data_IF_436476846506
#
_entry.id   IF_436476846506
#
_cell.length_a   1.000
_cell.length_b   1.000
_cell.length_c   1.000
_cell.angle_alpha   90.00
_cell.angle_beta   90.00
_cell.angle_gamma   90.00
#
_symmetry.space_group_name_H-M   'P 1'
#
loop_
_entity.id
_entity.type
_entity.pdbx_description
1 polymer ?
#
# COMPACT_ATOMS: atom_id res chain seq x y z
N UNK A 1 3.97 -1.95 17.22
CA UNK A 1 5.15 -3.58 17.35
C UNK A 1 6.07 -3.29 18.80
N UNK A 2 6.40 -1.96 18.92
CA UNK A 2 7.26 -1.96 20.56
C UNK A 2 6.40 -1.68 21.49
N UNK A 3 5.34 -1.10 21.92
CA UNK A 3 4.23 -0.95 22.77
C UNK A 3 3.39 -2.08 22.88
N UNK A 4 3.16 -3.16 21.62
CA UNK A 4 2.75 -3.95 22.28
C UNK A 4 3.94 -5.34 22.62
N UNK A 5 5.09 -5.36 22.74
CA UNK A 5 6.16 -6.34 23.31
C UNK A 5 6.36 -6.85 21.81
N UNK A 6 5.80 -7.19 20.60
CA UNK A 6 6.22 -7.84 19.26
C UNK A 6 7.20 -6.84 17.98
N UNK A 7 7.43 -8.17 17.55
CA UNK A 7 9.11 -7.64 16.87
C UNK A 7 8.33 -7.07 14.92
N UNK A 8 8.95 -6.17 15.00
CA UNK A 8 8.38 -5.41 13.42
C UNK A 8 8.30 -6.13 12.35
N UNK A 9 9.04 -7.58 12.21
CA UNK A 9 8.63 -8.85 11.19
C UNK A 9 7.35 -9.15 11.31
N UNK A 10 6.86 -8.72 12.31
CA UNK A 10 5.31 -9.53 12.33
C UNK A 10 4.13 -8.16 11.53
N UNK A 11 4.84 -7.32 10.88
CA UNK A 11 4.29 -6.08 10.03
C UNK A 11 4.56 -7.11 8.47
N UNK A 12 3.83 -7.33 7.60
CA UNK A 12 4.21 -7.75 6.27
C UNK A 12 3.42 -6.47 5.70
N UNK A 13 4.92 -6.18 5.04
CA UNK A 13 4.64 -4.87 3.57
C UNK A 13 4.33 -5.72 2.21
N UNK A 14 3.27 -5.63 1.88
CA UNK A 14 3.57 -6.22 0.44
C UNK A 14 3.15 -5.03 -0.45
N UNK A 15 4.00 -5.30 -1.55
CA UNK A 15 4.08 -4.55 -2.90
C UNK A 15 3.65 -5.30 -3.88
N UNK A 16 3.02 -4.88 -4.77
CA UNK A 16 1.98 -5.19 -5.97
C UNK A 16 2.04 -4.82 -7.56
N UNK A 17 3.13 -4.87 -7.89
CA UNK A 17 3.50 -3.82 -9.58
C UNK A 17 2.44 -4.51 -10.19
N UNK A 18 2.16 -3.79 -10.74
CA UNK A 18 1.11 -3.71 -11.81
C UNK A 18 1.32 -2.51 -13.26
N UNK A 19 1.03 -2.54 -14.54
CA UNK A 19 1.22 -1.98 -15.48
C UNK A 19 1.97 -0.02 -15.11
N UNK A 20 1.65 0.00 -14.37
CA UNK A 20 2.37 1.65 -13.81
C UNK A 20 3.74 1.74 -12.68
N UNK A 21 3.53 0.65 -12.37
CA UNK A 21 4.65 0.63 -11.36
C UNK A 21 5.87 0.83 -11.65
N UNK A 22 6.71 2.39 -10.87
CA UNK A 22 7.82 2.72 -11.37
C UNK A 22 9.13 1.42 -10.60
N UNK A 23 10.22 1.66 -11.15
CA UNK A 23 11.54 0.82 -10.66
C UNK A 23 11.62 2.00 -9.38
N UNK A 24 11.97 2.87 -9.21
CA UNK A 24 11.97 3.95 -8.34
C UNK A 24 10.83 3.65 -7.23
N UNK A 25 9.88 3.58 -7.75
CA UNK A 25 9.18 3.26 -5.90
C UNK A 25 9.23 2.32 -5.67
N UNK A 26 9.60 0.83 -6.43
CA UNK A 26 9.88 -0.33 -5.70
C UNK A 26 11.18 -0.33 -4.82
N UNK A 27 12.34 0.72 -5.64
CA UNK A 27 13.13 0.54 -4.67
C UNK A 27 13.12 1.22 -3.31
N UNK A 28 12.22 2.34 -3.15
CA UNK A 28 12.24 3.23 -1.55
C UNK A 28 11.20 2.04 -1.30
N UNK A 29 10.06 1.27 -1.29
CA UNK A 29 9.46 0.57 -0.36
C UNK A 29 10.46 -0.63 0.21
N UNK A 30 11.36 -1.43 -0.57
CA UNK A 30 12.33 -2.09 -0.10
C UNK A 30 13.29 -1.71 1.21
N UNK A 31 13.77 -0.14 0.20
CA UNK A 31 14.85 0.43 1.51
C UNK A 31 14.25 0.74 2.68
N UNK A 32 12.57 0.99 2.90
CA UNK A 32 11.85 1.47 4.32
C UNK A 32 11.91 0.03 4.77
N UNK A 33 11.31 -1.10 4.23
CA UNK A 33 11.03 -2.55 5.00
C UNK A 33 12.01 -2.85 5.55
N UNK A 34 13.70 -2.98 4.95
CA UNK A 34 14.64 -3.25 5.53
C UNK A 34 15.21 -2.43 6.40
N UNK A 35 15.02 -1.31 6.48
CA UNK A 35 15.51 -0.26 7.56
C UNK A 35 14.55 -0.17 8.50
N UNK A 36 13.38 -0.21 8.60
CA UNK A 36 12.11 -0.81 9.37
C UNK A 36 11.87 -2.29 10.19
N UNK A 37 13.13 -3.25 9.54
CA UNK A 37 12.88 -4.22 10.25
C UNK A 37 12.05 -5.25 9.60
N UNK A 38 10.85 -4.70 9.27
CA UNK A 38 9.36 -5.78 8.61
C UNK A 38 9.42 -6.43 7.84
N UNK A 39 8.49 -7.22 7.61
CA UNK A 39 9.11 -8.59 6.72
C UNK A 39 7.85 -7.63 5.25
N UNK A 40 8.84 -8.36 3.85
CA UNK A 40 8.76 -7.61 2.79
C UNK A 40 7.85 -8.91 1.80
N UNK A 41 7.50 -8.69 0.94
CA UNK A 41 6.75 -9.91 0.05
C UNK A 41 6.33 -8.81 -1.21
N UNK A 42 6.18 -9.16 -2.58
CA UNK A 42 6.36 -9.07 -3.76
C UNK A 42 5.34 -9.47 -4.71
N UNK A 43 4.51 -9.45 -4.76
CA UNK A 43 3.06 -9.60 -5.81
C UNK A 43 2.90 -9.31 -6.69
N UNK A 44 3.43 -10.35 -8.12
CA UNK A 44 2.65 -9.25 -9.20
C UNK A 44 1.79 -10.00 -9.31
N UNK A 45 0.38 -8.62 -9.76
CA UNK A 45 -0.84 -8.96 -9.81
C UNK A 45 -0.98 -8.59 -11.46
N UNK A 46 -0.12 -8.33 -12.43
CA UNK A 46 -0.23 -8.56 -13.71
C UNK A 46 -1.12 -9.66 -14.73
N UNK A 47 -0.71 -10.85 -13.87
CA UNK A 47 -1.41 -11.91 -14.34
C UNK A 47 -2.86 -11.66 -14.52
N UNK A 48 -3.04 -11.76 -13.14
CA UNK A 48 -4.46 -11.53 -12.41
C UNK A 48 -5.63 -10.41 -13.02
N UNK A 49 -5.04 -9.84 -13.38
CA UNK A 49 -5.41 -8.33 -13.97
C UNK A 49 -6.18 -8.09 -15.15
N UNK A 50 -4.99 -9.10 -15.99
CA UNK A 50 -5.46 -9.26 -17.21
C UNK A 50 -6.59 -10.44 -17.24
N UNK A 51 -6.10 -11.48 -16.23
CA UNK A 51 -7.70 -12.10 -16.72
C UNK A 51 -8.66 -11.40 -16.20
N UNK A 52 -8.83 -10.36 -15.74
CA UNK A 52 -10.07 -9.92 -15.42
C UNK A 52 -10.30 -9.16 -16.18
N UNK A 53 -9.51 -8.41 -17.04
CA UNK A 53 -9.86 -7.86 -18.06
C UNK A 53 -10.18 -8.17 -18.83
N UNK A 54 -9.74 -9.36 -19.57
CA UNK A 54 -10.40 -10.45 -20.24
C UNK A 54 -11.65 -10.77 -19.81
N UNK A 55 -12.19 -11.24 -18.66
CA UNK A 55 -13.50 -11.82 -18.19
C UNK A 55 -14.65 -10.53 -18.92
N UNK A 56 -14.19 -9.36 -18.29
CA UNK A 56 -15.60 -8.17 -18.21
C UNK A 56 -15.33 -7.40 -20.01
N UNK A 57 -14.28 -7.93 -20.81
CA UNK A 57 -13.82 -7.60 -21.82
C UNK A 57 -13.44 -6.30 -22.19
N UNK A 58 -12.39 -5.61 -21.09
CA UNK A 58 -11.95 -4.51 -20.73
C UNK A 58 -11.04 -4.97 -21.86
N UNK A 59 -10.77 -3.59 -22.85
CA UNK A 59 -9.24 -3.61 -23.59
C UNK A 59 -8.14 -2.97 -23.00
N UNK A 60 -6.79 -3.17 -22.74
CA UNK A 60 -5.64 -2.89 -21.78
C UNK A 60 -5.00 -1.27 -22.39
N UNK A 61 -5.83 -1.09 -23.80
CA UNK A 61 -5.00 -0.23 -24.44
C UNK A 61 -5.54 1.20 -23.96
N UNK A 62 -7.16 0.80 -23.55
CA UNK A 62 -8.47 1.97 -22.85
C UNK A 62 -7.85 2.32 -21.56
N UNK A 63 -7.13 2.99 -21.61
CA UNK A 63 -6.38 3.81 -19.95
C UNK A 63 -8.02 4.74 -19.31
N UNK A 64 -8.99 3.95 -18.85
CA UNK A 64 -10.03 4.63 -18.37
C UNK A 64 -10.37 4.10 -16.97
N UNK A 65 -11.59 4.50 -16.58
CA UNK A 65 -11.85 4.39 -14.89
C UNK A 65 -11.82 2.96 -14.86
N UNK A 66 -11.74 2.27 -15.78
CA UNK A 66 -12.11 0.49 -15.48
C UNK A 66 -10.77 0.03 -15.42
N UNK A 67 -10.11 0.35 -16.66
CA UNK A 67 -8.45 -0.34 -16.00
C UNK A 67 -7.97 -0.07 -14.87
N UNK A 68 -8.02 1.57 -14.11
CA UNK A 68 -7.29 2.34 -12.89
C UNK A 68 -8.29 1.06 -11.63
N UNK A 69 -9.19 1.45 -11.61
CA UNK A 69 -10.33 0.70 -10.76
C UNK A 69 -10.38 -0.67 -10.44
N UNK A 70 -9.67 -1.43 -11.66
CA UNK A 70 -10.07 -3.27 -12.12
C UNK A 70 -8.32 -3.27 -11.20
N UNK A 71 -7.38 -2.69 -11.15
CA UNK A 71 -6.12 -2.84 -10.64
C UNK A 71 -6.10 -2.39 -9.19
N UNK A 72 -6.78 -1.24 -8.76
CA UNK A 72 -7.08 -1.39 -7.14
C UNK A 72 -8.46 -2.23 -6.46
N UNK A 73 -8.47 -2.77 -7.46
CA UNK A 73 -9.52 -3.97 -6.82
C UNK A 73 -8.69 -5.17 -6.52
N UNK A 74 -7.97 -5.35 -7.50
CA UNK A 74 -6.93 -6.94 -7.16
C UNK A 74 -6.15 -6.38 -6.23
N UNK A 75 -5.81 -5.39 -6.40
CA UNK A 75 -4.71 -5.24 -5.08
C UNK A 75 -5.43 -5.74 -3.77
N UNK A 76 -6.76 -4.96 -3.10
CA UNK A 76 -7.30 -5.59 -2.49
C UNK A 76 -7.87 -6.84 -1.93
N UNK A 77 -8.44 -7.17 -3.31
CA UNK A 77 -8.23 -8.73 -2.98
C UNK A 77 -7.33 -9.51 -2.64
N UNK A 78 -6.12 -9.49 -3.39
CA UNK A 78 -4.57 -9.90 -2.50
C UNK A 78 -4.18 -10.07 -1.24
N UNK A 79 -5.05 -8.46 -1.30
CA UNK A 79 -4.38 -8.05 0.44
C UNK A 79 -4.98 -8.76 1.55
N UNK A 80 -6.18 -8.81 1.35
CA UNK A 80 -7.43 -9.64 2.18
C UNK A 80 -7.09 -11.04 2.22
N UNK A 81 -6.85 -11.47 1.11
CA UNK A 81 -6.68 -12.75 0.87
C UNK A 81 -5.34 -13.47 1.98
N UNK A 82 -4.03 -12.46 1.77
CA UNK A 82 -2.98 -12.83 2.42
C UNK A 82 -3.45 -12.52 3.77
N UNK A 83 -4.34 -11.99 4.07
CA UNK A 83 -4.54 -11.51 5.41
C UNK A 83 -4.96 -13.11 6.28
N UNK A 84 -6.23 -13.13 5.65
CA UNK A 84 -6.93 -14.57 5.94
C UNK A 84 -6.07 -15.57 6.26
N UNK A 85 -4.76 -15.77 4.80
CA UNK A 85 -4.18 -17.25 4.93
C UNK A 85 -3.00 -16.69 6.02
N UNK A 86 -2.61 -15.75 6.61
CA UNK A 86 -1.38 -15.86 7.43
C UNK A 86 -1.93 -15.58 8.83
N UNK A 87 -3.49 -15.59 9.34
CA UNK A 87 -4.23 -14.73 10.70
C UNK A 87 -3.82 -13.37 10.98
N UNK A 88 -3.64 -12.68 10.16
CA UNK A 88 -3.32 -10.85 10.12
C UNK A 88 -4.65 -10.40 9.66
N UNK A 89 -4.63 -9.53 9.81
CA UNK A 89 -5.52 -8.09 9.78
C UNK A 89 -4.34 -6.58 8.33
N UNK A 90 -5.31 -6.42 7.61
CA UNK A 90 -4.87 -5.41 6.51
C UNK A 90 -4.89 -4.52 7.34
N UNK A 91 -4.15 -3.00 7.43
CA UNK A 91 -3.58 -1.57 7.83
C UNK A 91 -4.22 -1.29 6.42
N UNK A 92 -5.27 -0.36 6.72
CA UNK A 92 -5.15 0.71 5.34
C UNK A 92 -4.41 2.32 5.93
N UNK A 93 -3.95 2.46 4.85
CA UNK A 93 -2.99 3.39 4.53
C UNK A 93 -3.79 5.00 3.91
N UNK A 94 -5.02 4.85 3.65
CA UNK A 94 -6.31 6.12 3.32
C UNK A 94 -6.02 6.81 4.54
N UNK A 95 -6.07 8.42 4.51
CA UNK A 95 -6.54 9.41 5.47
C UNK A 95 -7.24 9.98 5.53
N UNK A 96 -7.71 11.02 6.16
CA UNK A 96 -8.65 11.86 6.44
C UNK A 96 -9.35 12.52 4.75
N UNK A 97 -8.26 13.31 4.30
CA UNK A 97 -8.47 13.92 2.93
C UNK A 97 -8.71 13.51 1.73
N UNK A 98 -8.60 11.94 1.70
CA UNK A 98 -9.04 11.10 0.65
C UNK A 98 -10.41 10.15 1.12
N UNK A 99 -11.08 10.11 2.45
CA UNK A 99 -11.92 9.84 2.88
C UNK A 99 -13.14 10.82 2.50
N UNK A 100 -12.44 12.55 3.01
CA UNK A 100 -13.63 13.37 2.62
C UNK A 100 -13.68 13.80 1.41
N UNK A 101 -12.87 13.62 0.45
CA UNK A 101 -13.07 14.17 -0.70
C UNK A 101 -13.50 13.08 -2.28
N UNK A 102 -13.55 11.77 -1.40
CA UNK A 102 -13.97 10.61 -1.78
C UNK A 102 -12.51 10.21 -3.19
N UNK A 103 -11.85 10.53 -2.52
CA UNK A 103 -10.35 10.16 -3.41
C UNK A 103 -9.93 8.78 -3.49
N UNK A 104 -10.54 7.93 -3.69
CA UNK A 104 -10.53 6.14 -3.64
C UNK A 104 -10.95 5.78 -4.65
N UNK A 105 -10.70 4.57 -5.13
CA UNK A 105 -11.63 3.49 -5.78
C UNK A 105 -12.25 3.16 -4.44
N UNK A 106 -13.56 3.05 -4.93
CA UNK A 106 -14.84 1.91 -3.79
C UNK A 106 -14.53 0.74 -3.88
N UNK A 107 -14.74 0.13 -3.18
CA UNK A 107 -14.01 -1.28 -2.67
C UNK A 107 -12.45 -1.68 -3.84
N UNK A 108 -11.81 -0.67 -3.47
CA UNK A 108 -10.55 -1.16 -3.88
C UNK A 108 -9.43 -0.46 -2.38
N UNK A 109 -8.54 0.46 -3.38
CA UNK A 109 -7.67 0.97 -2.25
C UNK A 109 -7.82 1.65 -0.28
N UNK A 110 -8.97 2.28 -0.56
CA UNK A 110 -9.77 2.62 0.73
C UNK A 110 -10.13 1.22 1.77
N UNK A 111 -10.70 -0.41 1.48
CA UNK A 111 -10.81 -1.24 2.11
C UNK A 111 -9.53 -1.66 2.71
N UNK A 112 -9.72 -1.63 4.26
CA UNK A 112 -9.18 -2.05 5.08
C UNK A 112 -9.74 -2.80 6.25
N UNK A 113 -9.09 -3.40 6.97
CA UNK A 113 -9.54 -3.98 8.36
C UNK A 113 -9.51 -2.89 9.62
N UNK A 114 -8.56 -2.17 9.24
CA UNK A 114 -8.25 -1.33 10.39
C UNK A 114 -7.72 0.09 9.76
N UNK A 115 -8.39 1.26 9.58
CA UNK A 115 -7.85 2.78 8.95
C UNK A 115 -6.97 3.16 10.00
N UNK A 116 -5.42 3.25 9.60
CA UNK A 116 -4.74 3.97 11.06
C UNK A 116 -4.97 5.21 10.86
N UNK A 117 -4.92 6.19 9.33
CA UNK A 117 -5.02 7.56 9.60
C UNK A 117 -6.35 8.25 8.97
N UNK A 118 -7.71 6.99 9.37
CA UNK A 118 -8.66 7.64 8.52
C UNK A 118 -9.17 9.32 9.74
N UNK A 119 -8.59 9.51 10.55
CA UNK A 119 -8.98 10.64 11.55
C UNK A 119 -7.53 11.99 11.12
N UNK A 120 -6.95 11.41 10.33
CA UNK A 120 -5.34 12.23 10.06
C UNK A 120 -5.52 12.86 8.61
N UNK A 121 -5.64 14.41 8.50
CA UNK A 121 -5.31 14.77 7.49
C UNK A 121 -4.23 14.55 6.60
N UNK A 122 -4.15 14.87 5.36
CA UNK A 122 -2.39 14.46 4.42
C UNK A 122 -1.81 15.42 4.81
N UNK A 123 -1.88 16.42 4.54
CA UNK A 123 -1.00 17.79 5.59
C UNK A 123 -0.34 17.83 6.75
N UNK A 124 -1.15 16.48 8.00
CA UNK A 124 -0.25 16.02 8.99
C UNK A 124 0.06 14.91 8.75
N UNK A 125 -0.18 13.85 8.01
CA UNK A 125 0.38 12.55 7.44
C UNK A 125 2.25 13.52 7.06
N UNK A 126 1.98 14.06 6.04
CA UNK A 126 3.34 14.92 5.71
C UNK A 126 4.71 15.30 6.52
N UNK A 127 3.59 15.74 7.73
CA UNK A 127 4.42 16.34 8.78
C UNK A 127 4.85 15.39 9.88
N UNK A 128 4.32 14.37 9.79
CA UNK A 128 4.77 12.92 10.74
C UNK A 128 5.70 12.30 9.77
N UNK A 129 5.93 12.30 8.92
CA UNK A 129 6.13 11.73 7.77
C UNK A 129 8.14 12.45 8.20
N UNK A 130 8.11 13.86 8.19
CA UNK A 130 9.13 14.48 8.37
C UNK A 130 9.69 14.52 9.74
N UNK A 131 8.82 14.49 10.12
CA UNK A 131 9.42 14.09 11.79
C UNK A 131 10.57 13.09 11.82
N UNK A 132 9.50 11.94 11.48
CA UNK A 132 9.89 10.11 11.33
C UNK A 132 11.49 10.62 10.80
N UNK A 133 11.54 11.41 9.24
CA UNK A 133 13.02 11.50 8.96
C UNK A 133 14.08 12.34 9.36
N UNK A 134 13.36 13.55 10.77
CA UNK A 134 14.26 13.96 11.29
C UNK A 134 15.02 13.26 12.29
N UNK A 135 14.36 12.40 12.95
CA UNK A 135 14.64 11.70 14.21
C UNK A 135 15.02 10.14 13.87
N UNK A 136 15.23 9.50 12.40
CA UNK A 136 15.71 8.10 11.55
C UNK A 136 17.14 7.85 12.17
N UNK A 137 17.11 6.57 12.28
CA UNK A 137 18.36 6.49 12.52
C UNK A 137 19.41 6.09 11.83
N UNK A 138 19.25 5.73 10.97
CA UNK A 138 20.29 6.39 9.50
C UNK A 138 19.82 7.38 8.69
N UNK A 139 20.95 7.26 7.90
CA UNK A 139 20.72 8.38 7.04
C UNK A 139 20.32 7.94 5.23
N UNK A 140 19.93 6.14 5.42
CA UNK A 140 19.08 5.99 3.99
C UNK A 140 17.65 5.96 4.69
N UNK A 141 17.20 5.42 5.72
CA UNK A 141 15.75 5.62 6.28
C UNK A 141 15.45 7.26 6.21
N UNK A 142 16.65 8.08 6.84
CA UNK A 142 16.05 9.54 6.43
C UNK A 142 15.82 10.08 4.85
N UNK A 143 16.66 9.51 4.04
CA UNK A 143 16.64 9.88 2.75
C UNK A 143 15.33 9.05 1.94
N UNK A 144 14.94 7.76 2.25
CA UNK A 144 13.61 7.65 2.10
C UNK A 144 12.28 8.11 2.26
N UNK A 145 12.43 8.91 3.34
CA UNK A 145 11.20 9.24 4.09
C UNK A 145 11.11 10.93 3.20
N UNK A 146 12.21 11.35 2.79
CA UNK A 146 12.12 12.92 2.39
C UNK A 146 12.57 12.60 0.76
#
# INVERSE_FOLDING_TARGET
>A
MKQLGRPTSDVLAVTMPCFGTTRRTRSNAEILCDELAVSFTEIDIANTVHSHFKDIGQDEQVLDVTFENGQARVRTLELMDTANRTGGLVVGTGDLSELALGWATYNGDHMSMYGVNAGVPKTLVRHLVRYEADIAASAELRRVLL
#
